data_IF_462564627547
#
_entry.id   IF_462564627547
#
_cell.length_a   1.000
_cell.length_b   1.000
_cell.length_c   1.000
_cell.angle_alpha   90.00
_cell.angle_beta   90.00
_cell.angle_gamma   90.00
#
_symmetry.space_group_name_H-M   'P 1'
#
loop_
_entity.id
_entity.type
_entity.pdbx_description
1 polymer ?
#
# COMPACT_ATOMS: atom_id res chain seq x y z
N UNK A 1 13.41 12.54 -44.51
CA UNK A 1 12.14 11.95 -43.85
C UNK A 1 11.76 10.79 -43.59
N UNK A 2 12.73 9.46 -43.85
CA UNK A 2 12.43 8.16 -44.15
C UNK A 2 13.15 7.55 -42.68
N UNK A 3 14.83 8.42 -42.43
CA UNK A 3 14.86 7.53 -41.32
C UNK A 3 14.60 8.35 -39.99
N UNK A 4 13.43 9.44 -39.88
CA UNK A 4 12.83 10.27 -38.63
C UNK A 4 12.33 9.16 -38.55
N UNK A 5 11.35 8.32 -39.16
CA UNK A 5 10.36 7.20 -38.86
C UNK A 5 10.73 6.20 -37.97
N UNK A 6 12.08 5.82 -38.36
CA UNK A 6 12.37 4.89 -37.73
C UNK A 6 13.03 4.92 -36.05
N UNK A 7 13.27 5.88 -35.91
CA UNK A 7 13.63 6.37 -34.86
C UNK A 7 12.71 6.62 -33.69
N UNK A 8 11.73 7.18 -34.08
CA UNK A 8 10.40 7.20 -33.30
C UNK A 8 10.02 6.26 -33.07
N UNK A 9 9.73 5.11 -33.65
CA UNK A 9 9.31 3.64 -33.63
C UNK A 9 10.15 2.81 -32.21
N UNK A 10 11.42 3.31 -32.02
CA UNK A 10 12.36 2.27 -31.37
C UNK A 10 12.03 2.85 -30.08
N UNK A 11 11.59 4.30 -29.95
CA UNK A 11 11.23 4.68 -28.58
C UNK A 11 10.35 4.14 -27.88
N UNK A 12 9.70 3.76 -28.58
CA UNK A 12 8.24 3.30 -28.22
C UNK A 12 8.14 2.28 -27.35
N UNK A 13 9.19 1.01 -27.38
CA UNK A 13 9.41 0.10 -27.11
C UNK A 13 9.64 0.11 -25.67
N UNK A 14 10.60 0.97 -25.49
CA UNK A 14 11.58 0.77 -24.12
C UNK A 14 10.80 1.73 -22.87
N UNK A 15 9.60 2.03 -23.16
CA UNK A 15 8.56 2.41 -22.33
C UNK A 15 7.94 1.81 -21.21
N UNK A 16 7.76 0.26 -21.70
CA UNK A 16 7.05 -0.87 -21.40
C UNK A 16 7.62 -1.62 -20.14
N UNK A 17 9.38 -1.40 -19.71
CA UNK A 17 9.80 -2.35 -18.71
C UNK A 17 9.52 -1.71 -17.52
N UNK A 18 9.61 -0.18 -17.34
CA UNK A 18 9.26 0.35 -16.26
C UNK A 18 7.73 1.01 -15.46
N UNK A 19 7.20 0.29 -16.47
CA UNK A 19 5.70 0.48 -15.85
C UNK A 19 5.05 -0.59 -14.50
N UNK A 20 5.78 -1.59 -14.52
CA UNK A 20 5.28 -2.61 -14.15
C UNK A 20 5.79 -2.43 -12.55
N UNK A 21 7.06 -2.02 -11.94
CA UNK A 21 7.28 -1.41 -10.81
C UNK A 21 6.88 -0.22 -10.40
N UNK A 22 6.41 0.51 -11.23
CA UNK A 22 5.38 1.72 -10.49
C UNK A 22 4.02 1.09 -10.41
N UNK A 23 3.27 0.10 -11.01
CA UNK A 23 1.88 -0.40 -10.65
C UNK A 23 1.83 -1.06 -9.36
N UNK A 24 2.50 -1.48 -9.05
CA UNK A 24 2.99 -2.22 -7.38
C UNK A 24 3.40 -0.82 -6.49
N UNK A 25 3.90 -0.44 -6.81
CA UNK A 25 4.10 1.09 -6.44
C UNK A 25 2.86 2.19 -5.81
N UNK A 26 2.41 1.85 -7.02
CA UNK A 26 1.25 3.10 -6.93
C UNK A 26 -0.42 2.34 -6.29
N UNK A 27 -0.08 1.03 -6.11
CA UNK A 27 -1.24 0.21 -5.50
C UNK A 27 -0.92 0.21 -4.09
N UNK A 28 0.33 0.77 -3.47
CA UNK A 28 0.15 1.02 -2.36
C UNK A 28 0.43 2.48 -1.71
N UNK A 29 0.27 3.50 -2.41
CA UNK A 29 -0.14 4.87 -2.28
C UNK A 29 -1.34 5.09 -1.18
N UNK A 30 -0.85 6.21 -0.25
CA UNK A 30 -1.64 6.73 0.24
C UNK A 30 -2.40 6.16 1.36
N UNK A 31 -1.38 5.15 2.34
CA UNK A 31 -1.60 4.49 3.52
C UNK A 31 -1.74 5.76 4.39
N UNK A 32 -2.39 5.66 5.58
CA UNK A 32 -3.35 6.35 6.55
C UNK A 32 -2.05 5.91 7.46
N UNK A 33 -1.83 7.76 8.32
CA UNK A 33 -0.73 7.69 9.20
C UNK A 33 -1.02 7.22 10.68
N UNK A 34 -0.21 5.98 10.89
CA UNK A 34 -0.68 5.27 12.21
C UNK A 34 -0.26 5.75 13.11
N UNK A 35 -0.67 6.65 14.17
CA UNK A 35 -0.02 7.44 15.07
C UNK A 35 0.85 6.21 16.35
N UNK A 36 1.93 6.75 16.47
CA UNK A 36 2.80 6.00 17.63
C UNK A 36 2.03 5.78 19.41
N UNK A 37 1.84 5.08 19.87
CA UNK A 37 1.39 4.66 21.06
C UNK A 37 1.01 5.99 22.28
N UNK A 38 2.20 6.53 21.95
CA UNK A 38 2.38 7.95 22.81
C UNK A 38 1.08 9.22 22.46
N UNK A 39 1.23 9.27 21.42
CA UNK A 39 0.67 10.16 20.56
C UNK A 39 -0.76 10.09 19.98
N UNK A 40 -1.28 8.62 20.95
CA UNK A 40 -2.96 8.68 20.13
C UNK A 40 -4.12 8.42 21.01
N UNK A 41 -5.03 8.23 21.09
CA UNK A 41 -6.13 8.04 21.62
C UNK A 41 -7.21 6.84 21.49
N UNK A 42 -7.99 6.49 22.40
CA UNK A 42 -8.83 5.44 21.92
C UNK A 42 -9.51 5.53 20.64
N UNK A 43 -10.28 7.02 21.10
CA UNK A 43 -11.12 7.42 20.04
C UNK A 43 -11.03 7.74 18.73
N UNK A 44 -9.30 8.22 18.29
CA UNK A 44 -8.83 8.25 17.28
C UNK A 44 -8.08 6.78 17.11
N UNK A 45 -7.85 5.27 17.43
CA UNK A 45 -7.99 4.25 17.40
C UNK A 45 -9.19 3.62 16.36
N UNK A 46 -10.49 4.20 17.14
CA UNK A 46 -11.64 3.67 16.76
C UNK A 46 -11.99 4.28 15.30
N UNK A 47 -11.63 5.80 15.15
CA UNK A 47 -12.24 6.35 13.70
C UNK A 47 -10.93 5.53 12.69
N UNK A 48 -9.84 5.41 13.06
CA UNK A 48 -8.95 5.17 12.10
C UNK A 48 -8.56 2.96 11.81
N UNK A 49 -9.92 2.82 12.24
CA UNK A 49 -10.29 1.09 11.94
C UNK A 49 -10.81 1.11 10.59
N UNK A 50 -11.79 1.79 10.10
CA UNK A 50 -12.51 2.41 8.69
C UNK A 50 -11.57 2.73 7.52
N UNK A 51 -10.78 3.65 8.34
CA UNK A 51 -9.77 4.05 7.11
C UNK A 51 -8.66 3.08 6.96
N UNK A 52 -8.23 2.24 7.37
CA UNK A 52 -7.15 1.51 7.84
C UNK A 52 -7.44 0.13 7.08
N UNK A 53 -9.10 -0.50 7.59
CA UNK A 53 -9.68 -1.22 6.76
C UNK A 53 -9.53 -1.02 5.19
N UNK A 54 -10.35 -0.08 4.46
CA UNK A 54 -10.45 0.66 2.87
C UNK A 54 -9.13 0.33 2.77
N UNK A 55 -8.32 1.27 2.92
CA UNK A 55 -6.67 1.31 2.70
C UNK A 55 -6.57 0.06 2.45
N UNK A 56 -6.30 -0.89 3.38
CA UNK A 56 -6.15 -2.42 3.08
C UNK A 56 -6.54 -2.84 1.87
N UNK A 57 -7.61 -3.04 1.94
CA UNK A 57 -8.59 -3.47 1.15
C UNK A 57 -8.58 -2.98 -0.44
N UNK A 58 -8.64 -1.59 -0.38
CA UNK A 58 -8.42 -1.09 -1.70
C UNK A 58 -7.06 -1.46 -2.44
N UNK A 59 -5.88 -1.23 -1.54
CA UNK A 59 -4.05 -1.72 -2.03
C UNK A 59 -4.30 -3.14 -2.49
N UNK A 60 -4.97 -3.64 -1.88
CA UNK A 60 -4.86 -5.01 -1.82
C UNK A 60 -4.97 -5.78 -3.86
N UNK A 61 -6.46 -4.88 -3.56
CA UNK A 61 -7.20 -4.81 -5.10
C UNK A 61 -6.73 -4.28 -6.25
N UNK A 62 -5.82 -3.58 -5.76
CA UNK A 62 -5.10 -2.68 -6.89
C UNK A 62 -3.60 -3.63 -7.29
N UNK A 63 -3.33 -4.13 -6.35
CA UNK A 63 -2.17 -5.04 -6.57
C UNK A 63 -2.12 -6.20 -7.45
N UNK A 64 -3.56 -6.87 -7.13
CA UNK A 64 -4.58 -7.99 -7.96
C UNK A 64 -4.25 -7.60 -9.17
N UNK A 65 -4.80 -6.20 -10.01
CA UNK A 65 -4.85 -5.47 -10.99
C UNK A 65 -3.98 -5.34 -11.36
N UNK A 66 -2.69 -5.45 -10.99
CA UNK A 66 -1.32 -5.69 -11.32
C UNK A 66 -0.63 -7.34 -11.67
N UNK A 67 -1.85 -7.81 -11.50
CA UNK A 67 -1.09 -9.42 -11.74
C UNK A 67 -1.10 -9.84 -12.99
N UNK A 68 0.55 -10.41 -13.21
CA UNK A 68 0.56 -11.11 -14.87
C UNK A 68 1.85 -10.34 -15.40
N UNK A 69 2.57 -9.52 -15.12
CA UNK A 69 3.45 -8.81 -15.18
C UNK A 69 5.00 -8.39 -14.39
N UNK A 70 4.66 -8.23 -13.46
CA UNK A 70 5.52 -7.68 -12.24
C UNK A 70 6.51 -8.25 -11.72
N UNK A 71 7.09 -8.07 -11.40
CA UNK A 71 8.85 -8.64 -10.68
C UNK A 71 8.25 -8.81 -9.22
N UNK A 72 8.50 -10.00 -9.07
CA UNK A 72 8.36 -10.89 -7.45
C UNK A 72 8.58 -10.40 -6.16
N UNK A 73 10.10 -9.68 -6.19
CA UNK A 73 10.59 -8.78 -5.75
C UNK A 73 9.79 -7.49 -4.98
N UNK A 74 9.07 -6.45 -6.10
CA UNK A 74 8.16 -5.32 -5.67
C UNK A 74 6.20 -5.68 -5.42
N UNK A 75 6.57 -6.82 -5.83
CA UNK A 75 5.17 -7.31 -5.33
C UNK A 75 5.37 -7.59 -3.44
N UNK A 76 6.55 -8.53 -3.12
CA UNK A 76 6.68 -9.07 -1.93
C UNK A 76 6.69 -7.20 -1.05
N UNK A 77 7.17 -6.54 -1.57
CA UNK A 77 7.65 -5.22 -0.98
C UNK A 77 6.41 -4.60 -0.52
N UNK A 78 5.14 -4.60 -1.47
CA UNK A 78 3.75 -3.99 -1.57
C UNK A 78 3.14 -4.51 -0.52
N UNK A 79 3.15 -6.47 -0.43
CA UNK A 79 2.78 -6.91 1.00
C UNK A 79 3.07 -6.57 2.08
N UNK A 80 4.45 -6.80 1.82
CA UNK A 80 5.24 -6.35 3.41
C UNK A 80 4.90 -4.76 3.93
N UNK A 81 4.66 -3.79 2.76
CA UNK A 81 3.62 -2.26 3.20
C UNK A 81 2.17 -2.92 3.85
N UNK A 82 1.61 -3.56 3.40
CA UNK A 82 0.28 -3.76 3.71
C UNK A 82 0.03 -4.34 4.59
N UNK A 83 0.96 -5.07 5.40
CA UNK A 83 1.33 -5.92 6.68
C UNK A 83 1.76 -4.90 7.91
N UNK A 84 2.93 -4.21 7.72
CA UNK A 84 3.51 -3.07 8.49
C UNK A 84 2.15 -2.60 8.80
N UNK A 85 1.49 -1.72 8.33
CA UNK A 85 0.35 -0.57 8.45
C UNK A 85 -0.67 -1.33 9.04
N UNK A 86 -1.25 -2.53 8.58
CA UNK A 86 -2.28 -3.59 9.56
C UNK A 86 -1.89 -4.31 11.09
N UNK A 87 -0.35 -3.98 10.99
CA UNK A 87 0.46 -4.76 12.00
C UNK A 87 1.03 -3.72 13.18
N UNK A 88 0.99 -2.38 12.55
CA UNK A 88 0.57 -1.47 13.45
C UNK A 88 -0.56 -0.96 14.00
N UNK A 89 -1.70 -0.67 13.46
CA UNK A 89 -2.74 -0.24 13.93
C UNK A 89 -3.10 -1.32 15.06
N UNK A 90 -3.24 -2.75 14.36
CA UNK A 90 -3.65 -3.74 15.49
C UNK A 90 -2.28 -3.57 16.50
N UNK A 91 -1.45 -3.42 16.79
CA UNK A 91 -0.72 -2.71 18.46
C UNK A 91 -1.33 -1.85 19.03
N UNK A 92 -2.24 -0.72 18.52
CA UNK A 92 -2.65 0.41 18.95
C UNK A 92 -3.91 -0.28 19.36
N UNK A 93 -4.97 -1.17 18.38
CA UNK A 93 -6.02 -1.58 18.93
C UNK A 93 -6.02 -3.05 20.01
N UNK A 94 -4.99 -3.54 20.04
CA UNK A 94 -4.81 -4.46 21.23
C UNK A 94 -4.40 -3.57 22.38
N UNK A 95 -3.78 -2.87 22.00
CA UNK A 95 -2.88 -2.09 23.54
C UNK A 95 -4.74 -1.37 24.33
N UNK A 96 -5.79 -0.68 23.85
CA UNK A 96 -6.31 0.20 23.91
C UNK A 96 -7.83 -0.71 24.40
N UNK A 97 -7.85 -1.95 23.69
CA UNK A 97 -9.17 -2.86 24.13
C UNK A 97 -8.72 -3.52 25.28
N UNK A 98 -7.29 -3.83 25.85
CA UNK A 98 -6.84 -3.98 26.69
C UNK A 98 -7.11 -3.48 28.36
N UNK A 99 -6.46 -2.13 28.00
CA UNK A 99 -7.03 -1.15 29.18
C UNK A 99 -8.98 -0.67 29.15
N UNK A 100 -9.72 -0.73 27.93
CA UNK A 100 -10.95 -0.82 28.12
C UNK A 100 -11.67 -1.95 28.90
N UNK A 101 -11.05 -3.35 28.34
CA UNK A 101 -11.23 -4.45 29.95
C UNK A 101 -10.92 -4.18 31.03
N UNK A 102 -9.83 -3.88 31.26
CA UNK A 102 -9.00 -3.47 32.58
C UNK A 102 -10.09 -2.27 33.37
N UNK A 103 -10.74 -1.58 32.65
CA UNK A 103 -11.05 -0.32 33.27
C UNK A 103 -13.08 -0.73 33.75
N UNK A 104 -13.40 -1.62 32.72
CA UNK A 104 -14.46 -2.19 33.23
C UNK A 104 -14.98 -3.57 34.17
#
# INVERSE_FOLDING_TARGET
>A
MRTLIATLLVSLTFISANAHASCTQAAVLGAPKIPELQNSSYQEVLALQGEVHNYVETAQARLERCDGENNPFFYNMAVMRLEKIAGEFNQLARHYNAVAVALN
#
